data_IF_030518278461
#
_entry.id   IF_030518278461
#
_cell.length_a   1.000
_cell.length_b   1.000
_cell.length_c   1.000
_cell.angle_alpha   90.00
_cell.angle_beta   90.00
_cell.angle_gamma   90.00
#
_symmetry.space_group_name_H-M   'P 1'
#
loop_
_entity.id
_entity.type
_entity.pdbx_description
1 polymer ?
#
# COMPACT_ATOMS: atom_id res chain seq x y z
N UNK A 1 8.83 32.53 6.06
CA UNK A 1 7.76 31.64 5.45
C UNK A 1 8.56 30.36 5.60
N UNK A 2 8.11 28.87 6.26
CA UNK A 2 8.45 28.04 5.65
C UNK A 2 8.41 27.59 4.42
N UNK A 3 9.56 27.33 3.77
CA UNK A 3 9.52 26.83 2.87
C UNK A 3 8.91 25.75 2.22
N UNK A 4 7.50 25.32 1.89
CA UNK A 4 6.66 24.32 1.20
C UNK A 4 6.91 23.80 0.17
N UNK A 5 7.38 22.58 0.30
CA UNK A 5 7.81 21.60 -1.10
C UNK A 5 6.69 21.85 -1.88
N UNK A 6 6.49 21.95 -2.95
CA UNK A 6 5.33 21.85 -3.67
C UNK A 6 5.20 20.29 -3.86
N UNK A 7 3.92 20.19 -3.93
CA UNK A 7 3.19 18.60 -3.71
C UNK A 7 3.69 18.04 -5.36
N UNK A 8 3.09 18.78 -6.14
CA UNK A 8 4.17 18.32 -7.33
C UNK A 8 4.92 17.86 -7.80
N UNK A 9 6.39 18.52 -7.12
CA UNK A 9 7.37 17.75 -7.01
C UNK A 9 7.49 16.55 -6.15
N UNK A 10 6.89 16.74 -4.60
CA UNK A 10 6.77 15.40 -3.76
C UNK A 10 6.59 13.87 -4.42
N UNK A 11 5.38 14.51 -5.51
CA UNK A 11 4.84 13.11 -6.48
C UNK A 11 5.73 13.09 -7.34
N UNK A 12 6.77 13.95 -8.18
CA UNK A 12 7.33 13.52 -9.10
C UNK A 12 8.74 12.71 -8.67
N UNK A 13 8.86 13.15 -7.55
CA UNK A 13 9.91 12.51 -6.94
C UNK A 13 9.75 11.07 -6.22
N UNK A 14 8.44 10.61 -5.47
CA UNK A 14 7.53 9.74 -5.30
C UNK A 14 7.58 8.56 -6.83
N UNK A 15 7.18 9.14 -7.44
CA UNK A 15 7.34 8.47 -8.40
C UNK A 15 8.55 8.00 -9.37
N UNK A 16 9.49 8.73 -9.17
CA UNK A 16 10.71 8.51 -9.45
C UNK A 16 11.29 7.26 -9.03
N UNK A 17 11.07 7.13 -7.73
CA UNK A 17 11.92 6.29 -6.66
C UNK A 17 10.56 5.10 -6.74
N UNK A 18 9.67 5.09 -6.31
CA UNK A 18 8.74 3.82 -6.23
C UNK A 18 8.12 3.44 -7.24
N UNK A 19 7.94 4.30 -8.31
CA UNK A 19 7.58 3.71 -9.59
C UNK A 19 7.67 1.86 -9.87
N UNK A 20 6.84 1.00 -9.96
CA UNK A 20 6.31 -0.53 -10.34
C UNK A 20 7.31 -1.29 -8.77
N UNK A 21 7.30 -0.41 -7.80
CA UNK A 21 7.38 -1.20 -6.58
C UNK A 21 5.75 -1.57 -5.83
N UNK A 22 6.25 -1.90 -4.44
CA UNK A 22 5.23 -2.06 -3.74
C UNK A 22 5.29 -1.81 -2.14
N UNK A 23 5.08 -0.85 -1.48
CA UNK A 23 4.94 -0.94 -0.13
C UNK A 23 3.93 -1.56 0.46
N UNK A 24 4.04 -1.91 1.94
CA UNK A 24 3.40 -1.87 3.02
C UNK A 24 3.00 -1.19 4.17
N UNK A 25 1.89 -0.58 4.18
CA UNK A 25 1.30 0.52 5.01
C UNK A 25 1.06 -0.28 6.38
N UNK A 26 1.42 0.01 7.39
CA UNK A 26 1.08 -0.54 8.50
C UNK A 26 1.45 0.18 10.38
N UNK A 27 0.46 -0.74 10.86
CA UNK A 27 0.45 0.60 12.24
C UNK A 27 0.86 -0.66 13.22
N UNK A 28 2.15 -1.37 12.78
CA UNK A 28 2.78 -2.58 13.50
C UNK A 28 2.47 -3.79 12.52
N UNK A 29 3.20 -5.37 12.61
CA UNK A 29 2.80 -6.23 12.07
C UNK A 29 2.48 -7.22 13.67
N UNK A 30 1.78 -8.08 13.40
CA UNK A 30 1.58 -9.04 14.56
C UNK A 30 2.68 -9.64 14.71
N UNK A 31 3.16 -10.10 16.07
CA UNK A 31 4.57 -11.27 16.43
C UNK A 31 4.55 -12.42 15.13
N UNK A 32 6.02 -12.51 15.21
CA UNK A 32 6.04 -13.34 14.02
C UNK A 32 6.05 -12.99 12.36
N UNK A 33 4.82 -12.42 12.03
CA UNK A 33 4.22 -12.00 10.57
C UNK A 33 5.36 -11.08 10.01
N UNK A 34 6.31 -10.82 10.62
CA UNK A 34 7.57 -9.94 9.96
C UNK A 34 8.79 -10.94 9.74
N UNK A 35 8.94 -11.72 10.66
CA UNK A 35 9.72 -12.86 10.03
C UNK A 35 9.56 -13.70 8.85
N UNK A 36 8.35 -14.23 9.14
CA UNK A 36 7.04 -15.27 8.27
C UNK A 36 7.68 -14.29 6.87
N UNK A 37 7.66 -13.27 6.76
CA UNK A 37 7.14 -12.10 5.36
C UNK A 37 8.38 -12.17 5.28
N UNK A 38 9.98 -12.31 5.82
CA UNK A 38 11.53 -12.21 5.31
C UNK A 38 11.51 -13.08 4.62
N UNK A 39 10.86 -14.42 5.40
CA UNK A 39 11.00 -16.26 4.66
C UNK A 39 10.68 -16.05 3.64
N UNK A 40 9.88 -15.64 3.01
CA UNK A 40 8.88 -15.63 1.84
C UNK A 40 9.82 -15.09 0.43
N UNK A 41 9.54 -15.86 -0.99
CA UNK A 41 10.09 -15.69 -2.06
C UNK A 41 9.94 -13.76 -1.81
N UNK A 42 10.39 -12.58 -2.37
CA UNK A 42 10.41 -11.63 -2.46
C UNK A 42 9.43 -10.56 -1.03
N UNK A 43 9.24 -11.50 -0.40
CA UNK A 43 9.46 -10.54 0.94
C UNK A 43 9.69 -9.45 1.59
N UNK A 44 11.28 -9.65 1.35
CA UNK A 44 12.35 -8.12 1.53
C UNK A 44 11.99 -7.42 0.41
N UNK A 45 11.59 -7.36 -1.12
CA UNK A 45 11.30 -6.66 -1.76
C UNK A 45 10.15 -5.47 -1.70
N UNK A 46 9.63 -5.68 -0.98
CA UNK A 46 8.31 -4.69 -0.49
C UNK A 46 9.14 -3.49 0.61
N UNK A 47 8.99 -2.10 0.49
CA UNK A 47 9.05 -1.28 1.38
C UNK A 47 7.91 -0.95 2.52
N UNK A 48 8.47 -1.11 3.90
CA UNK A 48 7.40 -1.07 4.95
C UNK A 48 7.85 0.66 5.46
N UNK A 49 6.28 1.16 5.74
CA UNK A 49 6.19 2.27 6.15
C UNK A 49 5.07 2.27 7.45
N UNK A 50 5.70 2.60 9.07
CA UNK A 50 4.92 2.19 9.77
C UNK A 50 4.51 3.92 10.24
N UNK A 51 2.76 3.73 10.18
CA UNK A 51 2.50 5.08 10.54
C UNK A 51 1.96 5.61 11.14
N UNK A 52 2.44 5.02 12.13
CA UNK A 52 2.59 5.62 14.21
C UNK A 52 3.60 6.65 13.98
N UNK A 53 4.72 6.62 13.48
CA UNK A 53 5.55 7.46 13.11
C UNK A 53 5.30 8.62 12.34
N UNK A 54 5.17 9.82 12.70
CA UNK A 54 4.97 10.95 12.35
C UNK A 54 5.42 11.45 11.21
N UNK A 55 4.92 12.23 10.18
CA UNK A 55 5.83 12.85 9.20
C UNK A 55 7.10 13.72 9.80
N UNK A 56 8.17 13.95 8.83
CA UNK A 56 8.90 14.67 8.85
C UNK A 56 8.24 16.24 8.66
N UNK A 57 9.23 17.31 9.06
CA UNK A 57 8.96 18.64 8.30
C UNK A 57 10.41 19.38 7.77
N UNK A 58 10.39 19.49 6.33
CA UNK A 58 9.34 18.89 5.32
C UNK A 58 9.14 17.55 5.34
N UNK A 59 7.76 16.89 4.78
CA UNK A 59 7.48 15.64 4.97
C UNK A 59 8.34 15.20 4.04
N UNK A 60 9.29 14.03 3.68
CA UNK A 60 9.69 12.76 2.45
C UNK A 60 8.27 12.79 1.19
N UNK A 61 8.53 12.61 0.01
CA UNK A 61 7.43 12.14 -1.07
C UNK A 61 7.35 10.89 -0.11
N UNK A 62 6.92 10.12 0.29
CA UNK A 62 6.90 8.88 0.58
C UNK A 62 5.84 9.10 1.70
N UNK A 63 6.23 10.09 2.54
CA UNK A 63 5.81 10.38 4.05
C UNK A 63 4.29 11.03 3.29
N UNK A 64 4.74 11.87 2.87
CA UNK A 64 3.45 12.66 1.95
C UNK A 64 2.26 11.85 1.22
N UNK A 65 2.88 11.19 0.42
CA UNK A 65 1.76 10.39 -0.10
C UNK A 65 0.87 9.53 1.01
N UNK A 66 1.57 8.77 2.17
CA UNK A 66 1.20 7.87 2.80
C UNK A 66 0.35 8.73 3.61
N UNK A 67 0.69 9.37 4.27
CA UNK A 67 0.42 10.70 5.40
C UNK A 67 -0.81 11.58 4.83
N UNK A 68 -0.79 11.97 3.83
CA UNK A 68 -1.80 12.62 2.99
C UNK A 68 -2.67 12.31 2.07
N UNK A 69 -3.00 10.77 1.86
CA UNK A 69 -3.18 10.68 0.86
C UNK A 69 -3.83 9.07 1.00
N UNK A 70 -3.14 8.48 1.64
CA UNK A 70 -3.37 6.56 2.16
C UNK A 70 -4.02 6.58 3.64
N UNK A 71 -3.64 7.36 4.29
CA UNK A 71 -4.41 7.21 6.15
C UNK A 71 -5.65 7.86 6.24
N UNK A 72 -6.00 8.66 5.43
CA UNK A 72 -7.06 9.48 5.38
C UNK A 72 -8.56 8.35 4.29
N UNK A 73 -7.89 7.62 4.02
CA UNK A 73 -9.45 6.68 3.41
C UNK A 73 -9.17 6.01 4.57
N UNK A 74 -8.89 5.62 5.64
CA UNK A 74 -9.45 4.92 7.01
C UNK A 74 -9.20 3.49 6.35
N UNK A 75 -8.59 3.01 5.35
CA UNK A 75 -8.66 1.38 4.88
C UNK A 75 -7.71 0.12 5.90
N UNK A 76 -8.41 -1.06 6.45
CA UNK A 76 -7.63 -1.77 7.43
C UNK A 76 -6.16 -1.90 7.14
N UNK A 77 -5.80 -2.22 7.85
CA UNK A 77 -4.15 -2.41 7.98
C UNK A 77 -3.41 -3.79 8.56
N UNK A 78 -3.10 -4.21 7.90
CA UNK A 78 -1.46 -3.55 7.30
C UNK A 78 -2.12 -3.35 5.38
N UNK A 79 -1.78 -2.45 4.90
CA UNK A 79 -2.54 -2.29 3.64
C UNK A 79 -0.90 -2.53 2.29
N UNK A 80 -1.58 -3.48 1.53
CA UNK A 80 -0.43 -3.43 0.19
C UNK A 80 -0.94 -2.48 -0.67
N UNK A 81 0.38 -1.53 -1.43
CA UNK A 81 0.32 -0.21 -1.84
C UNK A 81 1.14 -0.49 -3.16
N UNK A 82 0.26 -1.40 -4.40
CA UNK A 82 1.13 -1.14 -5.57
C UNK A 82 1.19 0.11 -6.33
N UNK A 83 2.58 0.72 -6.62
CA UNK A 83 2.97 1.79 -7.04
C UNK A 83 3.43 1.74 -8.90
N UNK A 84 2.10 2.20 -9.50
CA UNK A 84 2.35 2.33 -11.29
C UNK A 84 2.41 3.96 -11.58
N UNK A 85 2.59 4.04 -12.54
CA UNK A 85 3.21 5.25 -13.09
C UNK A 85 1.67 6.58 -13.06
N UNK A 86 0.87 5.93 -12.82
CA UNK A 86 -0.81 6.67 -13.37
C UNK A 86 -1.82 6.71 -11.69
N UNK A 87 -1.55 5.47 -11.21
CA UNK A 87 -2.44 5.29 -9.99
C UNK A 87 -1.30 4.72 -9.37
N UNK A 88 -2.08 4.30 -8.11
CA UNK A 88 -1.68 3.68 -6.98
C UNK A 88 -2.26 2.30 -6.74
N UNK A 89 -2.69 1.03 -6.33
CA UNK A 89 -3.70 0.28 -6.20
C UNK A 89 -3.21 -0.17 -4.34
N UNK A 90 -4.49 -0.06 -3.97
CA UNK A 90 -4.33 -0.41 -2.38
C UNK A 90 -5.84 -1.69 -1.96
N UNK A 91 -4.80 -2.53 -0.99
CA UNK A 91 -5.53 -3.82 -0.73
C UNK A 91 -5.38 -3.62 0.53
N UNK A 92 -6.54 -3.94 1.37
CA UNK A 92 -5.56 -4.62 3.00
C UNK A 92 -5.16 -5.93 3.33
N UNK A 93 -4.25 -6.74 3.94
CA UNK A 93 -3.70 -7.85 4.03
C UNK A 93 -4.60 -8.47 5.39
N UNK A 94 -5.95 -8.27 5.66
CA UNK A 94 -6.87 -9.03 6.29
C UNK A 94 -7.42 -9.97 5.65
N UNK A 95 -7.33 -10.97 6.72
CA UNK A 95 -8.79 -11.80 6.83
C UNK A 95 -9.45 -11.94 7.85
N UNK A 96 -10.74 -11.67 7.71
CA UNK A 96 -11.46 -10.64 8.98
C UNK A 96 -10.35 -10.38 10.27
N UNK A 97 -10.27 -10.74 11.23
CA UNK A 97 -9.81 -9.75 12.22
C UNK A 97 -8.05 -9.91 12.25
N UNK A 98 -7.42 -11.01 11.21
CA UNK A 98 -6.38 -11.64 11.00
C UNK A 98 -5.50 -11.23 9.98
N UNK A 99 -4.05 -11.04 10.03
CA UNK A 99 -3.20 -10.50 8.76
C UNK A 99 -3.07 -12.06 8.28
N UNK A 100 -3.35 -12.17 6.65
CA UNK A 100 -3.13 -13.31 6.01
C UNK A 100 -2.05 -13.45 5.80
N UNK A 101 -1.86 -14.77 5.46
CA UNK A 101 -0.28 -15.11 5.47
C UNK A 101 0.45 -14.29 4.43
N UNK A 102 1.45 -14.14 4.87
CA UNK A 102 2.54 -13.38 3.69
C UNK A 102 2.76 -13.66 2.76
N UNK A 103 3.33 -15.51 2.07
CA UNK A 103 2.74 -16.14 0.69
C UNK A 103 1.54 -15.65 -0.07
N UNK A 104 0.53 -14.84 0.43
CA UNK A 104 -1.06 -14.52 -0.26
C UNK A 104 -0.19 -13.18 -1.04
N UNK A 105 0.64 -12.63 -0.58
CA UNK A 105 0.91 -10.89 -1.07
C UNK A 105 1.07 -11.25 -2.75
N UNK A 106 2.14 -12.16 -2.98
CA UNK A 106 2.11 -12.67 -4.72
C UNK A 106 0.55 -12.92 -5.34
N UNK A 107 0.02 -13.35 -4.97
CA UNK A 107 -1.63 -13.59 -5.61
C UNK A 107 -1.99 -12.49 -5.81
N UNK A 108 -2.15 -11.59 -4.57
CA UNK A 108 -3.07 -10.36 -4.14
C UNK A 108 -2.43 -9.39 -5.15
N UNK A 109 -1.07 -8.92 -5.35
CA UNK A 109 -0.36 -8.37 -6.46
C UNK A 109 -0.60 -9.19 -7.45
N UNK A 110 -0.53 -9.82 -8.24
CA UNK A 110 -1.15 -10.37 -9.62
C UNK A 110 -3.15 -10.41 -9.80
N UNK A 111 -3.66 -9.84 -9.02
CA UNK A 111 -4.88 -9.59 -9.15
C UNK A 111 -4.94 -8.06 -8.95
N UNK A 112 -3.99 -7.21 -8.58
CA UNK A 112 -4.30 -5.87 -7.60
C UNK A 112 -4.67 -4.69 -8.85
N UNK A 113 -5.07 -5.23 -9.95
CA UNK A 113 -5.71 -3.94 -10.98
C UNK A 113 -6.97 -4.30 -11.26
N UNK A 114 -7.17 -5.58 -10.96
CA UNK A 114 -8.77 -6.03 -10.59
C UNK A 114 -9.21 -5.44 -9.53
N UNK A 115 -8.64 -6.15 -8.64
CA UNK A 115 -8.91 -6.42 -6.69
C UNK A 115 -8.24 -5.79 -5.79
N UNK A 116 -9.04 -4.16 -6.07
CA UNK A 116 -8.13 -3.19 -4.95
C UNK A 116 -9.49 -2.74 -4.42
N UNK A 117 -9.82 -2.24 -3.07
CA UNK A 117 -10.76 -1.43 -2.43
C UNK A 117 -10.31 -0.14 -3.15
N UNK A 118 -9.32 0.69 -2.92
CA UNK A 118 -9.02 2.09 -3.46
C UNK A 118 -8.05 2.29 -4.46
N UNK A 119 -7.97 2.80 -5.70
CA UNK A 119 -7.41 3.46 -6.79
C UNK A 119 -7.36 4.85 -6.43
N UNK A 120 -5.75 4.99 -6.65
CA UNK A 120 -5.63 6.60 -6.23
C UNK A 120 -5.28 7.28 -7.32
N UNK A 121 -6.05 7.90 -8.25
CA UNK A 121 -5.33 8.32 -10.03
C UNK A 121 -4.42 9.51 -9.29
N UNK A 122 -3.17 9.47 -10.16
CA UNK A 122 -2.44 11.06 -10.38
C UNK A 122 -3.05 11.82 -10.90
N UNK A 123 -2.91 12.82 -10.25
CA UNK A 123 -3.63 14.37 -10.87
C UNK A 123 -2.41 15.25 -10.42
N UNK A 124 -2.26 16.68 -10.86
CA UNK A 124 -0.94 17.28 -10.44
C UNK A 124 -0.97 17.94 -9.42
N UNK A 125 0.08 17.42 -8.65
CA UNK A 125 -0.04 17.64 -7.17
C UNK A 125 -1.03 16.91 -6.28
N UNK A 126 -1.46 15.85 -6.70
CA UNK A 126 -2.61 15.30 -5.45
C UNK A 126 -2.75 13.91 -6.11
N UNK A 127 -3.74 13.02 -5.54
CA UNK A 127 -4.19 11.85 -5.90
C UNK A 127 -5.82 11.88 -5.60
N UNK A 128 -6.50 11.09 -6.69
CA UNK A 128 -8.20 11.58 -6.46
C UNK A 128 -8.21 10.07 -6.43
N UNK A 129 -8.74 9.41 -5.16
CA UNK A 129 -9.75 8.19 -5.15
C UNK A 129 -10.52 8.29 -5.50
N UNK A 130 -10.58 6.83 -6.13
CA UNK A 130 -11.53 6.08 -6.51
C UNK A 130 -12.08 4.38 -5.86
N UNK A 131 -13.01 4.34 -5.35
CA UNK A 131 -13.13 3.16 -4.61
C UNK A 131 -13.08 1.66 -5.69
N UNK A 132 -13.14 0.41 -5.52
CA UNK A 132 -12.79 -0.44 -6.16
C UNK A 132 -14.26 -1.40 -5.59
N UNK A 133 -13.63 -2.88 -5.30
CA UNK A 133 -14.19 -4.17 -4.32
C UNK A 133 -14.28 -3.60 -3.17
N UNK A 134 -15.80 -3.69 -2.35
CA UNK A 134 -16.17 -3.52 -0.69
C UNK A 134 -14.83 -3.79 -0.26
N UNK A 135 -14.58 -3.18 1.08
CA UNK A 135 -13.36 -3.71 2.07
C UNK A 135 -13.55 -5.51 2.84
N UNK A 136 -15.09 -5.59 2.74
CA UNK A 136 -15.75 -6.88 3.35
C UNK A 136 -15.00 -7.83 2.17
N UNK A 137 -14.89 -7.43 1.32
CA UNK A 137 -14.68 -8.72 0.21
C UNK A 137 -13.43 -8.90 -0.39
N UNK A 138 -12.74 -9.07 0.50
CA UNK A 138 -10.86 -8.88 0.54
C UNK A 138 -10.74 -10.64 0.07
N UNK A 139 -11.32 -11.98 0.45
CA UNK A 139 -11.21 -13.13 0.58
C UNK A 139 -10.36 -13.39 -0.69
N UNK A 140 -9.25 -14.61 -1.05
CA UNK A 140 -8.88 -14.62 -2.14
C UNK A 140 -9.44 -16.07 -2.42
N UNK A 141 -10.17 -16.00 -3.90
CA UNK A 141 -10.69 -17.07 -4.73
C UNK A 141 -9.19 -18.03 -4.83
N UNK A 142 -9.11 -18.87 -4.23
CA UNK A 142 -8.27 -20.11 -3.95
C UNK A 142 -9.05 -21.08 -4.51
N UNK A 143 -9.52 -21.34 -6.16
CA UNK A 143 -9.60 -22.56 -6.97
C UNK A 143 -8.57 -23.71 -6.35
N UNK A 144 -8.72 -23.82 -5.38
CA UNK A 144 -7.93 -25.38 -4.73
C UNK A 144 -9.13 -26.55 -5.34
N UNK A 145 -9.10 -26.24 -6.94
CA UNK A 145 -9.09 -27.55 -7.67
C UNK A 145 -7.56 -28.49 -7.78
N UNK A 146 -7.30 -28.86 -7.41
CA UNK A 146 -6.40 -29.90 -7.28
C UNK A 146 -6.68 -31.42 -7.09
N UNK A 147 -7.50 -31.97 -7.75
CA UNK A 147 -7.34 -33.74 -7.57
C UNK A 147 -5.99 -34.35 -6.97
#
# INVERSE_FOLDING_TARGET
MPNSIPHLLLQEQFLNRFNGRTLIVHRGFPDQYFKELLEQPGGGGHFRIDVRIPPGTPPTPIEWVVHQHVIPLDLPMPLLVKVDPDCLYLRHLLHGEHVGHPSEILWMLDAIRERYHMRLERQQGYYQPVPGMPVEENDLDYDFNND
#
